data_IF_866436791079
#
_entry.id   IF_866436791079
#
_cell.length_a   1.000
_cell.length_b   1.000
_cell.length_c   1.000
_cell.angle_alpha   90.00
_cell.angle_beta   90.00
_cell.angle_gamma   90.00
#
_symmetry.space_group_name_H-M   'P 1'
#
loop_
_entity.id
_entity.type
_entity.pdbx_description
1 polymer ?
#
# COMPACT_ATOMS: atom_id res chain seq x y z
N UNK A 1 4.15 -1.65 -4.76
CA UNK A 1 4.56 -1.60 -3.04
C UNK A 1 5.94 -0.54 -2.57
N UNK A 2 7.36 -0.41 -3.11
CA UNK A 2 8.40 0.56 -2.99
C UNK A 2 7.42 1.92 -2.61
N UNK A 3 7.06 2.66 -3.51
CA UNK A 3 6.48 4.06 -3.27
C UNK A 3 5.51 4.38 -2.00
N UNK A 4 4.33 3.15 -1.71
CA UNK A 4 3.53 3.38 -0.68
C UNK A 4 4.09 3.57 0.45
N UNK A 5 5.27 2.90 1.11
CA UNK A 5 5.94 2.55 2.33
C UNK A 5 7.47 3.68 2.28
N UNK A 6 7.97 3.99 1.19
CA UNK A 6 9.25 4.73 0.90
C UNK A 6 8.87 6.10 0.36
N UNK A 7 8.30 6.67 0.02
CA UNK A 7 7.51 7.89 -0.49
C UNK A 7 8.76 8.09 -2.32
N UNK A 8 8.59 9.56 -2.24
CA UNK A 8 9.07 10.38 -3.43
C UNK A 8 10.43 10.74 -3.30
N UNK A 9 10.49 10.19 -1.72
CA UNK A 9 12.18 10.96 -1.57
C UNK A 9 13.60 10.33 -2.13
N UNK A 10 14.75 11.18 -2.44
CA UNK A 10 15.65 10.61 -3.10
C UNK A 10 16.53 10.21 -2.64
N UNK A 11 17.48 8.66 -2.40
CA UNK A 11 18.03 7.76 -1.34
C UNK A 11 19.80 7.83 -2.27
N UNK A 12 20.59 8.40 -1.87
CA UNK A 12 22.43 8.23 -2.62
C UNK A 12 23.10 7.74 -1.60
N UNK A 13 22.66 7.08 -0.22
CA UNK A 13 23.28 6.72 0.10
C UNK A 13 23.31 5.36 0.32
N UNK A 14 24.48 4.14 0.92
CA UNK A 14 24.45 2.72 1.13
C UNK A 14 23.43 2.39 2.48
N UNK A 15 23.47 3.40 3.48
CA UNK A 15 22.66 3.29 4.67
C UNK A 15 21.72 3.02 4.44
N UNK A 16 20.82 3.90 3.67
CA UNK A 16 19.65 4.04 2.88
C UNK A 16 18.95 3.46 2.32
N UNK A 17 19.90 2.24 1.60
CA UNK A 17 19.62 1.35 1.08
C UNK A 17 19.43 0.02 1.62
N UNK A 18 20.32 -0.24 2.50
CA UNK A 18 20.00 -1.04 3.47
C UNK A 18 19.00 -1.28 4.27
N UNK A 19 18.42 0.39 4.57
CA UNK A 19 17.14 0.31 5.65
C UNK A 19 16.02 -0.02 4.79
N UNK A 20 16.25 0.48 3.45
CA UNK A 20 15.31 0.02 2.23
C UNK A 20 14.86 -1.12 2.07
N UNK A 21 16.10 -2.01 2.26
CA UNK A 21 15.70 -3.45 1.86
C UNK A 21 14.93 -4.28 3.37
N UNK A 22 15.38 -3.71 4.12
CA UNK A 22 14.81 -4.27 5.61
C UNK A 22 13.34 -3.93 5.42
N UNK A 23 12.95 -2.81 5.26
CA UNK A 23 11.56 -2.12 5.14
C UNK A 23 11.13 -3.26 4.24
N UNK A 24 11.56 -3.35 3.27
CA UNK A 24 10.96 -4.11 2.37
C UNK A 24 10.25 -5.38 2.45
N UNK A 25 11.66 -6.07 3.21
CA UNK A 25 11.39 -7.75 3.90
C UNK A 25 10.18 -7.54 4.93
N UNK A 26 10.47 -6.37 5.59
CA UNK A 26 9.50 -6.63 6.62
C UNK A 26 7.67 -6.52 6.14
N UNK A 27 7.86 -5.80 4.91
CA UNK A 27 6.42 -5.36 4.17
C UNK A 27 6.14 -6.46 3.93
N UNK A 28 6.60 -7.07 3.12
CA UNK A 28 6.92 -8.20 2.45
C UNK A 28 5.60 -9.36 3.06
N UNK A 29 6.51 -9.81 4.40
CA UNK A 29 5.66 -10.07 5.76
C UNK A 29 4.69 -9.60 5.90
N UNK A 30 4.47 -8.33 6.47
CA UNK A 30 3.17 -8.02 7.07
C UNK A 30 2.06 -8.34 6.02
N UNK A 31 2.36 -8.19 4.18
CA UNK A 31 1.62 -7.58 3.36
C UNK A 31 0.81 -9.20 3.13
N UNK A 32 1.56 -10.20 3.05
CA UNK A 32 1.36 -11.52 2.31
C UNK A 32 0.79 -12.11 3.39
N UNK A 33 1.09 -11.81 5.23
CA UNK A 33 0.12 -12.89 6.23
C UNK A 33 -0.99 -11.78 6.56
N UNK A 34 -0.97 -10.76 6.62
CA UNK A 34 -2.08 -9.78 7.04
C UNK A 34 -2.86 -9.21 6.52
N UNK A 35 -2.31 -9.00 5.21
CA UNK A 35 -3.24 -7.73 4.41
C UNK A 35 -4.27 -8.53 3.38
N UNK A 36 -5.89 -8.79 3.29
CA UNK A 36 -6.18 -8.89 2.42
C UNK A 36 -6.25 -8.50 0.93
N UNK A 37 -6.35 -9.08 -0.03
CA UNK A 37 -5.92 -8.50 -1.82
C UNK A 37 -7.36 -8.84 -1.91
N UNK A 38 -8.13 -8.55 -3.01
CA UNK A 38 -9.04 -8.13 -3.82
C UNK A 38 -8.32 -8.34 -4.99
N UNK A 39 -8.65 -9.69 -6.00
CA UNK A 39 -7.98 -9.61 -7.21
C UNK A 39 -9.04 -9.65 -8.77
N UNK A 40 -8.72 -8.83 -9.33
CA UNK A 40 -9.79 -8.65 -10.43
C UNK A 40 -9.44 -10.41 -11.16
N UNK A 41 -11.02 -11.02 -11.48
CA UNK A 41 -10.75 -11.89 -11.89
C UNK A 41 -11.21 -12.21 -13.38
N UNK A 42 -12.59 -11.10 -14.07
CA UNK A 42 -12.68 -10.94 -15.33
C UNK A 42 -12.71 -9.35 -15.34
N UNK A 43 -12.43 -8.75 -16.52
CA UNK A 43 -13.09 -7.22 -17.49
C UNK A 43 -13.46 -7.78 -18.37
N UNK A 44 -14.40 -7.61 -18.95
CA UNK A 44 -15.20 -7.68 -20.02
C UNK A 44 -15.85 -6.07 -20.60
N UNK A 45 -15.72 -5.54 -21.53
CA UNK A 45 -16.15 -4.84 -22.24
C UNK A 45 -17.45 -5.09 -23.06
N UNK A 46 -18.60 -4.39 -22.91
CA UNK A 46 -19.47 -4.55 -23.38
C UNK A 46 -20.35 -2.92 -23.62
N UNK A 47 -19.96 -2.89 -25.19
CA UNK A 47 -20.21 -1.66 -25.76
C UNK A 47 -19.10 -0.02 -25.36
N UNK A 48 -19.59 0.86 -24.74
CA UNK A 48 -18.82 2.33 -24.08
C UNK A 48 -18.72 1.45 -22.75
N UNK A 49 -19.29 0.64 -21.86
CA UNK A 49 -19.22 0.07 -20.25
C UNK A 49 -18.41 -1.21 -19.89
N UNK A 50 -17.57 -1.13 -19.27
CA UNK A 50 -16.50 -2.38 -18.93
C UNK A 50 -16.79 -3.11 -17.66
N UNK A 51 -17.45 -3.82 -17.30
CA UNK A 51 -18.35 -4.87 -15.82
C UNK A 51 -16.40 -5.37 -15.86
N UNK A 52 -16.46 -5.35 -14.27
CA UNK A 52 -15.42 -5.87 -13.81
C UNK A 52 -15.75 -7.02 -12.74
N UNK A 53 -15.24 -7.71 -12.60
CA UNK A 53 -15.57 -9.49 -11.60
C UNK A 53 -14.90 -9.34 -10.57
N UNK A 54 -14.27 -9.19 -9.28
CA UNK A 54 -12.93 -9.26 -8.31
C UNK A 54 -13.47 -10.35 -7.47
N UNK A 55 -12.75 -11.18 -6.91
CA UNK A 55 -12.23 -12.49 -6.10
C UNK A 55 -12.78 -11.90 -4.44
N UNK A 56 -13.16 -12.83 -3.80
CA UNK A 56 -13.55 -12.44 -2.31
C UNK A 56 -11.98 -12.18 -2.03
N UNK A 57 -11.65 -10.89 -0.88
CA UNK A 57 -11.06 -10.72 0.02
C UNK A 57 -10.30 -11.70 0.47
N UNK A 58 -9.14 -11.88 0.18
CA UNK A 58 -8.38 -13.06 1.23
C UNK A 58 -6.81 -12.55 0.79
N UNK A 59 -5.98 -13.09 1.94
CA UNK A 59 -4.80 -12.72 2.04
C UNK A 59 -4.04 -13.39 0.87
N UNK A 60 -2.61 -12.97 0.77
CA UNK A 60 -1.70 -14.03 -0.19
C UNK A 60 -1.09 -15.34 0.28
N UNK A 61 -1.40 -15.60 1.86
CA UNK A 61 -1.04 -16.45 2.59
C UNK A 61 -2.00 -17.49 2.28
N UNK A 62 -3.46 -17.40 2.62
CA UNK A 62 -4.73 -17.65 2.58
C UNK A 62 -4.56 -18.75 0.89
N UNK A 63 -4.41 -17.56 -0.30
CA UNK A 63 -4.49 -18.14 -1.41
C UNK A 63 -3.43 -19.36 -1.76
N UNK A 64 -2.19 -19.22 -1.11
CA UNK A 64 -0.96 -19.79 -1.06
C UNK A 64 -1.48 -21.43 -0.42
N UNK A 65 -2.11 -21.48 0.94
CA UNK A 65 -2.74 -22.79 1.46
C UNK A 65 -3.66 -23.49 0.85
N UNK A 66 -4.26 -23.53 -0.65
CA UNK A 66 -5.72 -23.10 -0.88
C UNK A 66 -5.11 -23.66 -2.45
N UNK A 67 -3.58 -23.18 -2.78
CA UNK A 67 -3.66 -23.90 -4.23
C UNK A 67 -3.06 -25.64 -3.87
N UNK A 68 -3.46 -25.92 -4.89
CA UNK A 68 -2.93 -27.47 -5.06
C UNK A 68 -1.76 -27.53 -5.26
N UNK A 69 -0.84 -26.87 -5.75
CA UNK A 69 0.58 -26.54 -6.39
C UNK A 69 1.59 -26.95 -5.07
N UNK A 70 1.00 -26.57 -3.97
CA UNK A 70 1.99 -26.23 -2.87
C UNK A 70 2.26 -27.21 -2.32
N UNK A 71 2.94 -28.10 -1.95
CA UNK A 71 3.60 -29.52 -0.77
C UNK A 71 2.51 -28.71 0.59
N UNK A 72 2.18 -29.59 0.59
CA UNK A 72 1.31 -29.63 2.53
C UNK A 72 2.31 -29.47 3.30
N UNK A 73 3.74 -29.86 3.48
CA UNK A 73 5.13 -29.52 4.18
C UNK A 73 5.19 -27.87 4.20
N UNK A 74 5.19 -27.41 2.83
CA UNK A 74 5.54 -25.86 2.77
C UNK A 74 3.95 -25.20 3.52
N UNK A 75 2.95 -25.80 3.29
CA UNK A 75 1.61 -25.26 3.87
C UNK A 75 1.82 -25.28 4.92
N UNK A 76 2.22 -26.41 5.78
CA UNK A 76 2.00 -26.51 7.17
C UNK A 76 3.57 -25.33 7.49
N UNK A 77 4.95 -25.52 7.60
CA UNK A 77 5.73 -23.85 7.80
C UNK A 77 4.93 -22.42 7.45
N UNK A 78 4.11 -22.63 6.55
CA UNK A 78 3.64 -21.64 6.60
C UNK A 78 2.66 -21.40 7.53
N UNK A 79 1.88 -22.02 7.86
CA UNK A 79 0.90 -22.08 9.31
C UNK A 79 1.50 -21.71 10.31
N UNK A 80 2.74 -22.62 10.84
CA UNK A 80 3.51 -22.27 11.99
C UNK A 80 4.29 -21.04 11.67
N UNK A 81 4.57 -20.43 10.90
CA UNK A 81 5.16 -18.79 10.59
C UNK A 81 4.33 -17.82 10.74
N UNK A 82 3.03 -18.19 10.38
CA UNK A 82 1.68 -17.27 11.21
C UNK A 82 1.59 -16.92 12.50
N UNK A 83 1.50 -18.21 12.92
CA UNK A 83 1.39 -18.19 14.64
C UNK A 83 2.57 -17.48 15.23
N UNK A 84 4.00 -17.77 14.67
CA UNK A 84 4.82 -16.93 15.24
C UNK A 84 5.28 -15.46 15.34
N UNK A 85 3.89 -15.12 14.30
CA UNK A 85 4.66 -13.53 13.56
C UNK A 85 3.42 -12.91 14.42
N UNK A 86 4.12 -11.62 15.19
CA UNK A 86 3.06 -10.76 16.08
C UNK A 86 2.43 -9.22 14.66
N UNK A 87 1.70 -8.63 13.96
CA UNK A 87 0.76 -8.35 13.49
C UNK A 87 1.56 -6.80 14.04
N UNK A 88 1.37 -6.74 15.36
CA UNK A 88 1.28 -5.09 16.10
C UNK A 88 2.91 -4.97 16.34
N UNK A 89 3.92 -5.99 16.35
CA UNK A 89 5.65 -6.02 16.60
C UNK A 89 5.85 -5.65 14.86
N UNK A 90 5.22 -6.02 13.92
CA UNK A 90 5.82 -5.98 12.72
C UNK A 90 5.26 -4.23 11.94
N UNK A 91 4.10 -3.68 12.65
CA UNK A 91 3.82 -2.36 12.38
C UNK A 91 4.22 -1.67 13.19
N UNK A 92 4.88 -1.60 14.21
CA UNK A 92 5.92 -0.86 14.76
C UNK A 92 6.77 -0.38 14.34
N UNK A 93 7.89 -1.90 13.84
CA UNK A 93 9.21 -1.88 12.71
C UNK A 93 9.23 -1.47 11.41
N UNK A 94 7.78 -1.38 10.80
CA UNK A 94 7.95 -0.47 9.78
C UNK A 94 7.99 0.75 9.98
N UNK A 95 6.65 1.31 10.85
CA UNK A 95 7.08 2.19 11.39
C UNK A 95 8.36 3.02 11.53
N UNK A 96 9.06 2.29 12.60
CA UNK A 96 10.70 2.82 12.72
C UNK A 96 11.53 2.83 11.65
N UNK A 97 11.32 1.53 10.55
CA UNK A 97 12.17 1.87 9.54
C UNK A 97 11.98 3.32 8.56
N UNK A 98 10.44 3.42 8.45
CA UNK A 98 10.05 4.46 7.50
C UNK A 98 10.98 6.01 8.19
N UNK A 99 10.87 6.47 9.46
CA UNK A 99 11.87 7.00 10.24
C UNK A 99 12.78 7.32 9.71
N UNK A 100 13.47 6.42 9.91
CA UNK A 100 15.23 6.64 9.99
C UNK A 100 15.07 6.59 8.12
N UNK A 101 14.62 6.11 7.39
CA UNK A 101 14.75 6.41 6.00
C UNK A 101 14.34 7.37 5.95
N UNK A 102 13.18 8.34 6.42
CA UNK A 102 13.09 9.61 6.35
C UNK A 102 14.44 10.67 6.47
N UNK A 103 14.82 10.53 7.90
CA UNK A 103 16.21 10.54 8.09
C UNK A 103 17.42 10.68 7.31
N UNK A 104 17.37 9.77 5.89
CA UNK A 104 18.15 9.30 5.42
C UNK A 104 18.00 10.17 3.73
N UNK A 105 16.99 10.97 3.72
CA UNK A 105 16.09 11.41 2.59
C UNK A 105 17.74 12.62 2.06
N UNK A 106 17.94 12.25 0.99
CA UNK A 106 18.73 13.55 -0.05
C UNK A 106 17.95 14.27 0.69
N UNK A 107 18.08 15.81 0.96
CA UNK A 107 17.47 17.02 1.22
C UNK A 107 17.25 17.47 -0.69
N UNK A 108 16.20 17.28 -1.04
CA UNK A 108 15.68 17.54 -2.35
C UNK A 108 15.63 19.51 -2.25
N UNK A 109 17.61 20.01 -2.29
CA UNK A 109 17.78 20.87 -3.01
C UNK A 109 16.26 21.50 -3.91
N UNK A 110 15.35 22.08 -3.99
CA UNK A 110 14.09 22.81 -4.80
C UNK A 110 15.20 23.94 -5.18
N UNK A 111 16.25 23.91 -6.18
CA UNK A 111 16.48 24.73 -7.17
C UNK A 111 15.77 24.72 -8.20
N UNK A 112 14.75 25.49 -7.96
CA UNK A 112 14.17 25.83 -9.46
C UNK A 112 14.42 26.83 -10.12
N UNK A 113 15.66 27.04 -10.83
CA UNK A 113 16.17 27.90 -12.16
C UNK A 113 15.21 28.16 -12.38
N UNK A 114 14.03 29.47 -12.38
CA UNK A 114 13.55 29.87 -13.31
C UNK A 114 13.88 31.38 -13.82
N UNK A 115 14.63 31.10 -14.61
CA UNK A 115 14.90 32.09 -15.59
C UNK A 115 15.08 31.88 -16.82
N UNK A 116 13.99 30.95 -17.28
CA UNK A 116 13.91 31.43 -18.65
C UNK A 116 13.06 32.94 -19.24
N UNK A 117 13.91 33.83 -19.48
CA UNK A 117 13.48 34.96 -20.18
C UNK A 117 12.75 34.47 -21.49
N UNK A 118 11.70 34.82 -21.78
CA UNK A 118 10.69 35.01 -22.33
C UNK A 118 10.50 36.03 -22.47
N UNK A 119 11.32 36.58 -24.02
CA UNK A 119 10.86 37.94 -24.25
C UNK A 119 9.13 38.11 -24.90
N UNK A 120 8.55 38.77 -24.18
CA UNK A 120 7.15 38.45 -24.07
C UNK A 120 6.57 38.21 -25.19
N UNK A 121 5.32 37.08 -25.60
CA UNK A 121 4.26 37.57 -26.03
C UNK A 121 3.29 36.57 -25.43
N UNK A 122 2.06 36.85 -24.99
CA UNK A 122 0.95 35.96 -24.47
C UNK A 122 1.07 34.55 -23.75
N UNK A 123 0.34 34.94 -22.60
CA UNK A 123 -1.26 34.00 -22.26
C UNK A 123 -1.16 33.83 -21.06
N UNK A 124 -2.87 34.02 -20.77
CA UNK A 124 -3.88 32.94 -19.38
C UNK A 124 -2.54 33.32 -17.79
N UNK A 125 -3.67 34.51 -17.16
CA UNK A 125 -3.48 34.64 -16.19
C UNK A 125 -3.56 32.95 -15.04
N UNK A 126 -2.55 32.67 -14.59
CA UNK A 126 -2.66 31.25 -13.99
C UNK A 126 -3.80 32.00 -12.48
N UNK A 127 -4.84 31.17 -12.11
CA UNK A 127 -5.19 30.76 -11.06
C UNK A 127 -4.37 31.20 -9.70
N UNK A 128 -5.37 31.01 -8.54
CA UNK A 128 -4.19 31.15 -7.14
C UNK A 128 -3.76 29.15 -6.75
N UNK A 129 -2.64 29.52 -6.58
CA UNK A 129 -1.94 27.77 -6.50
C UNK A 129 -2.92 27.12 -5.31
N UNK A 130 -3.64 26.24 -5.74
CA UNK A 130 -4.18 25.03 -4.77
C UNK A 130 -3.26 24.67 -3.87
N UNK A 131 -3.36 24.84 -3.08
CA UNK A 131 -2.76 24.02 -1.55
C UNK A 131 -2.51 22.60 -1.41
N UNK A 132 -1.26 22.15 -2.03
CA UNK A 132 -0.65 21.23 -1.96
C UNK A 132 -1.48 19.71 -1.16
N UNK A 133 -2.03 19.00 -1.66
CA UNK A 133 -2.90 17.78 -0.86
C UNK A 133 -1.89 16.89 0.23
N UNK A 134 -2.27 17.52 1.12
CA UNK A 134 -1.17 16.57 2.29
C UNK A 134 -2.27 15.39 2.21
N UNK A 135 -1.59 14.56 1.39
CA UNK A 135 -2.15 12.68 1.54
C UNK A 135 -2.53 12.19 3.00
N UNK A 136 -3.27 11.88 3.52
CA UNK A 136 -3.08 11.23 4.89
C UNK A 136 -2.50 10.02 5.16
N UNK A 137 -1.52 10.20 6.38
CA UNK A 137 -0.58 9.26 6.45
C UNK A 137 -0.49 7.78 6.64
N UNK A 138 -0.14 6.55 6.53
CA UNK A 138 -0.60 5.59 5.97
C UNK A 138 -0.91 4.98 7.42
N UNK A 139 -0.37 5.38 8.54
CA UNK A 139 -0.93 4.68 9.83
C UNK A 139 -2.62 5.02 10.21
N UNK A 140 -3.37 5.62 9.18
CA UNK A 140 -4.98 6.30 9.25
C UNK A 140 -5.53 5.42 9.03
N UNK A 141 -5.07 4.35 7.42
CA UNK A 141 -5.77 3.37 6.83
C UNK A 141 -5.66 2.28 7.36
N UNK A 142 -4.99 2.08 8.39
CA UNK A 142 -5.47 1.06 9.16
C UNK A 142 -6.62 1.46 10.28
N UNK A 143 -6.78 2.40 10.55
CA UNK A 143 -7.72 2.63 11.73
C UNK A 143 -9.35 2.69 11.12
N UNK A 144 -9.67 2.62 9.22
CA UNK A 144 -10.89 2.80 8.73
C UNK A 144 -11.45 0.99 8.66
N UNK A 145 -10.45 0.17 8.72
CA UNK A 145 -10.77 -1.43 8.59
C UNK A 145 -11.42 -1.72 9.68
N UNK A 146 -11.69 -0.85 11.32
CA UNK A 146 -11.96 -1.91 12.46
C UNK A 146 -13.61 -1.02 12.92
N UNK A 147 -13.89 -0.16 12.03
CA UNK A 147 -15.56 0.08 12.02
C UNK A 147 -16.73 -0.31 11.20
N UNK A 148 -16.29 -1.56 10.94
CA UNK A 148 -17.93 -2.25 10.30
C UNK A 148 -18.29 -3.51 11.74
N UNK A 149 -18.52 -3.04 12.21
CA UNK A 149 -19.47 -4.29 13.42
C UNK A 149 -20.44 -4.85 12.21
N UNK A 150 -20.35 -6.14 12.00
CA UNK A 150 -21.78 -7.32 12.50
C UNK A 150 -22.78 -7.16 12.62
N UNK A 151 -23.65 -8.12 12.07
CA UNK A 151 -24.64 -7.53 11.02
C UNK A 151 -26.23 -7.37 11.95
N UNK A 152 -26.56 -7.00 11.00
CA UNK A 152 -28.19 -7.43 11.49
C UNK A 152 -29.89 -8.15 10.80
N UNK A 153 -29.53 -9.40 11.29
CA UNK A 153 -30.56 -10.02 10.99
C UNK A 153 -32.20 -9.69 11.18
N UNK A 154 -32.63 -9.14 9.87
CA UNK A 154 -34.65 -9.36 10.33
C UNK A 154 -34.31 -10.32 9.58
N UNK A 155 -35.33 -11.26 10.46
CA UNK A 155 -36.28 -12.47 9.48
C UNK A 155 -37.82 -12.10 9.63
N UNK A 156 -38.24 -12.71 8.79
CA UNK A 156 -39.75 -12.52 8.72
C UNK A 156 -40.62 -11.98 7.42
N UNK A 157 -40.66 -12.55 6.50
CA UNK A 157 -41.93 -13.89 6.32
C UNK A 157 -43.40 -13.27 5.85
N UNK A 158 -44.21 -13.66 4.83
CA UNK A 158 -45.04 -13.53 4.50
C UNK A 158 -45.20 -12.86 3.35
N UNK A 159 -45.77 -12.95 1.91
CA UNK A 159 -46.67 -13.57 1.26
C UNK A 159 -46.61 -13.67 -0.14
#
# INVERSE_FOLDING_TARGET
MARRFKGYARFDTDRAWKVMQELDATVSVFVNFFLPSQKLISKTRCGAKVRKRYDAPQTPLQRVLRSPSVSEETKNALRQQAFTLNPASLSRKIARLRRELVQLATPVAVNVPNKRAVDGAGLRQAGPKSPNPTLPQPLEIVADFHTAHSPDETRESLS
#
